data_IF_181412517187
#
_entry.id   IF_181412517187
#
_cell.length_a   1.000
_cell.length_b   1.000
_cell.length_c   1.000
_cell.angle_alpha   90.00
_cell.angle_beta   90.00
_cell.angle_gamma   90.00
#
_symmetry.space_group_name_H-M   'P 1'
#
loop_
_entity.id
_entity.type
_entity.pdbx_description
1 polymer ?
#
# COMPACT_ATOMS: atom_id res chain seq x y z
N UNK A 1 17.04 10.44 6.56
CA UNK A 1 16.13 10.53 4.86
C UNK A 1 14.43 11.48 5.68
N UNK A 2 13.96 12.76 5.33
CA UNK A 2 13.46 13.30 5.84
C UNK A 2 12.32 13.01 5.33
N UNK A 3 11.26 12.35 5.96
CA UNK A 3 9.54 12.28 5.45
C UNK A 3 9.13 13.50 5.80
N UNK A 4 8.40 13.98 4.38
CA UNK A 4 7.46 14.94 4.71
C UNK A 4 6.21 14.38 4.20
N UNK A 5 5.45 14.51 5.52
CA UNK A 5 3.90 13.35 4.90
C UNK A 5 3.22 15.01 5.77
N UNK A 6 1.71 14.68 4.95
CA UNK A 6 0.67 15.98 5.07
C UNK A 6 0.44 16.62 6.14
N UNK A 7 0.09 17.90 5.98
CA UNK A 7 -1.15 18.67 6.28
C UNK A 7 -1.12 19.42 7.90
N UNK A 8 0.12 19.78 8.34
CA UNK A 8 -0.26 20.41 9.29
C UNK A 8 0.71 21.72 9.48
N UNK A 9 -0.09 22.56 10.19
CA UNK A 9 0.65 24.19 10.09
C UNK A 9 0.72 24.57 11.67
N UNK A 10 1.86 24.29 11.79
CA UNK A 10 2.92 25.25 12.89
C UNK A 10 3.11 26.36 13.06
N UNK A 11 2.56 26.68 14.47
CA UNK A 11 1.96 28.13 14.62
C UNK A 11 3.12 29.34 14.00
N UNK A 12 2.87 29.85 13.40
CA UNK A 12 3.54 30.93 12.94
C UNK A 12 2.05 31.72 12.41
N UNK A 13 1.79 33.21 13.06
CA UNK A 13 1.14 34.18 12.87
C UNK A 13 1.19 34.56 11.65
N UNK A 14 -0.11 34.89 10.53
CA UNK A 14 -0.03 35.22 9.34
C UNK A 14 1.19 36.16 9.05
N UNK A 15 2.36 35.58 8.21
CA UNK A 15 2.96 37.02 7.83
C UNK A 15 2.29 37.76 7.08
N UNK A 16 2.72 39.02 7.71
CA UNK A 16 1.87 40.37 6.94
C UNK A 16 3.12 40.09 5.30
N UNK A 17 1.58 40.23 4.38
CA UNK A 17 1.90 40.13 2.69
C UNK A 17 3.36 40.69 2.10
N UNK A 18 4.36 39.49 2.46
CA UNK A 18 5.56 39.63 1.45
C UNK A 18 5.90 38.47 0.18
N UNK A 19 4.84 38.83 -0.71
CA UNK A 19 4.54 38.01 -1.62
C UNK A 19 5.27 38.77 -2.97
N UNK A 20 6.53 38.98 -3.24
CA UNK A 20 7.08 39.16 -4.67
C UNK A 20 7.29 38.01 -5.83
N UNK A 21 5.95 37.67 -5.70
CA UNK A 21 5.99 36.64 -6.71
C UNK A 21 4.24 36.26 -7.35
N UNK A 22 4.04 36.24 -8.72
CA UNK A 22 2.78 36.32 -9.21
C UNK A 22 2.06 34.99 -8.67
N UNK A 23 1.49 35.22 -7.45
CA UNK A 23 0.74 34.16 -6.29
C UNK A 23 -0.21 33.67 -7.04
N UNK A 24 -0.21 32.31 -7.56
CA UNK A 24 -0.66 31.36 -8.15
C UNK A 24 -2.12 31.51 -7.59
N UNK A 25 -3.24 31.48 -8.45
CA UNK A 25 -4.51 31.40 -8.20
C UNK A 25 -5.13 30.09 -9.32
N UNK A 26 -5.60 28.98 -8.57
CA UNK A 26 -6.08 28.36 -8.62
C UNK A 26 -7.90 28.21 -9.16
N UNK A 27 -8.14 27.55 -10.04
CA UNK A 27 -9.89 27.51 -10.33
C UNK A 27 -10.71 29.19 -10.03
N UNK A 28 -9.61 29.71 -10.23
CA UNK A 28 -10.28 31.40 -10.59
C UNK A 28 -10.44 31.94 -9.23
N UNK A 29 -10.21 31.18 -7.90
CA UNK A 29 -10.59 31.41 -6.46
C UNK A 29 -9.68 31.57 -5.76
N UNK A 30 -8.82 30.18 -5.77
CA UNK A 30 -8.08 30.15 -4.46
C UNK A 30 -6.56 30.43 -4.95
N UNK A 31 -6.24 31.82 -3.69
CA UNK A 31 -4.96 32.47 -4.07
C UNK A 31 -3.97 30.99 -3.07
N UNK A 32 -3.19 30.40 -3.47
CA UNK A 32 -1.93 29.45 -2.88
C UNK A 32 -1.10 30.19 -2.26
N UNK A 33 -0.85 30.01 -1.27
CA UNK A 33 -0.01 30.85 -0.48
C UNK A 33 1.29 30.29 0.46
N UNK A 34 1.57 29.10 0.52
CA UNK A 34 2.51 28.23 1.05
C UNK A 34 1.96 26.99 0.89
N UNK A 35 3.29 25.55 0.99
CA UNK A 35 3.04 24.52 0.70
C UNK A 35 2.84 24.49 2.05
N UNK A 36 1.82 23.43 2.22
CA UNK A 36 1.99 23.00 4.21
C UNK A 36 2.49 21.41 3.87
N UNK A 37 2.46 20.88 3.02
CA UNK A 37 3.16 19.44 2.36
C UNK A 37 3.23 18.56 1.24
N UNK A 38 3.96 17.63 1.13
CA UNK A 38 3.62 16.97 -0.46
C UNK A 38 4.08 15.40 -0.03
N UNK A 39 3.20 14.51 -0.75
CA UNK A 39 3.34 12.94 -0.33
C UNK A 39 2.82 12.73 -1.73
N UNK A 40 2.62 10.98 -2.09
CA UNK A 40 2.66 10.43 -3.26
C UNK A 40 1.37 10.48 -3.96
N UNK A 41 -0.20 11.56 -3.31
CA UNK A 41 -0.72 11.78 -3.87
C UNK A 41 -1.21 13.04 -4.01
N UNK A 42 0.23 14.16 -3.76
CA UNK A 42 0.00 15.22 -5.11
C UNK A 42 0.63 16.59 -3.63
N UNK A 43 0.37 17.47 -3.76
CA UNK A 43 0.76 18.82 -2.89
C UNK A 43 -0.36 19.64 -2.07
N UNK A 44 -0.25 19.44 -0.95
CA UNK A 44 -1.02 20.67 -0.42
C UNK A 44 -0.81 22.01 0.24
N UNK A 45 -1.50 22.61 0.17
CA UNK A 45 -1.24 24.10 0.28
C UNK A 45 -2.01 24.54 0.96
N UNK A 46 -1.63 25.81 1.62
CA UNK A 46 -2.61 26.91 2.57
C UNK A 46 -2.39 27.69 1.34
N UNK A 47 -4.49 27.91 1.32
CA UNK A 47 -4.83 29.09 0.19
C UNK A 47 -5.85 29.66 1.13
N UNK A 48 -5.76 30.63 0.12
CA UNK A 48 -6.78 31.80 0.50
C UNK A 48 -8.19 31.76 -0.46
N UNK A 49 -9.22 31.55 0.08
CA UNK A 49 -10.81 31.61 -0.52
C UNK A 49 -10.87 33.20 -0.87
N UNK A 50 -10.41 33.24 -1.99
CA UNK A 50 -11.06 35.58 -2.15
C UNK A 50 -12.51 35.53 -2.09
N UNK A 51 -13.44 34.52 -2.11
CA UNK A 51 -14.51 35.34 -2.78
C UNK A 51 -15.11 35.03 -1.21
N UNK A 52 -15.08 33.79 -0.20
CA UNK A 52 -15.55 33.77 1.29
C UNK A 52 -14.40 34.69 2.49
N UNK A 53 -13.15 35.35 1.65
CA UNK A 53 -12.31 35.95 3.35
C UNK A 53 -12.37 34.70 3.42
N UNK A 54 -11.99 33.39 3.22
CA UNK A 54 -11.23 32.47 4.75
C UNK A 54 -9.94 31.57 4.21
N UNK A 55 -9.02 31.19 5.03
CA UNK A 55 -8.31 30.25 4.73
C UNK A 55 -8.77 28.54 4.52
N UNK A 56 -8.02 27.75 3.57
CA UNK A 56 -8.57 26.48 3.21
C UNK A 56 -7.03 25.83 2.89
N UNK A 57 -7.40 24.80 3.18
CA UNK A 57 -5.82 23.55 2.57
C UNK A 57 -6.42 23.27 1.05
N UNK A 58 -5.80 23.43 0.44
CA UNK A 58 -5.79 22.93 -1.10
C UNK A 58 -4.90 21.71 -1.75
N UNK A 59 -5.49 20.84 -2.20
CA UNK A 59 -4.44 19.97 -2.63
C UNK A 59 -4.74 19.45 -3.87
N UNK A 60 -3.46 19.35 -4.55
CA UNK A 60 -3.12 19.83 -6.04
C UNK A 60 -2.93 18.22 -6.47
N UNK A 61 -3.81 17.24 -7.23
CA UNK A 61 -3.41 16.00 -7.83
C UNK A 61 -3.14 16.03 -9.20
N UNK A 62 -2.22 15.86 -9.64
CA UNK A 62 -1.44 15.32 -11.17
C UNK A 62 -2.57 14.67 -11.87
N UNK A 63 -3.14 14.87 -12.81
CA UNK A 63 -4.04 13.80 -13.41
C UNK A 63 -4.23 14.53 -14.89
N UNK A 64 -2.82 13.59 -15.34
CA UNK A 64 -2.73 13.96 -17.12
C UNK A 64 -3.54 13.40 -17.78
N UNK A 65 -3.78 11.86 -17.41
CA UNK A 65 -4.74 11.38 -17.81
C UNK A 65 -6.77 11.44 -17.69
N UNK A 66 -7.10 11.50 -18.50
CA UNK A 66 -8.41 12.32 -18.46
C UNK A 66 -9.45 11.28 -17.35
N UNK A 67 -9.15 9.86 -17.82
CA UNK A 67 -10.29 9.02 -17.18
C UNK A 67 -9.73 9.10 -15.92
N UNK A 68 -8.58 8.96 -15.29
CA UNK A 68 -8.23 9.32 -13.80
C UNK A 68 -8.36 10.83 -13.16
N UNK A 69 -8.43 11.69 -14.03
CA UNK A 69 -9.23 12.61 -13.63
C UNK A 69 -10.59 12.57 -12.80
N UNK A 70 -11.56 12.02 -14.05
CA UNK A 70 -13.31 11.80 -13.66
C UNK A 70 -13.16 11.21 -12.51
N UNK A 71 -12.51 10.53 -12.50
CA UNK A 71 -12.67 9.55 -11.14
C UNK A 71 -12.06 9.91 -10.27
N UNK A 72 -10.97 10.73 -10.06
CA UNK A 72 -10.76 11.61 -9.19
C UNK A 72 -11.88 12.72 -8.58
N UNK A 73 -12.78 13.37 -9.24
CA UNK A 73 -13.86 14.30 -9.68
C UNK A 73 -14.90 13.40 -8.87
N UNK A 74 -15.59 12.16 -9.13
CA UNK A 74 -16.55 11.29 -8.60
C UNK A 74 -16.05 11.01 -7.06
N UNK A 75 -14.85 10.61 -6.69
CA UNK A 75 -14.65 9.61 -5.16
C UNK A 75 -14.65 11.30 -4.54
N UNK A 76 -14.33 12.68 -5.02
CA UNK A 76 -14.19 14.09 -4.25
C UNK A 76 -15.98 14.37 -3.66
N UNK A 77 -16.57 14.27 -5.15
CA UNK A 77 -18.03 14.09 -4.97
C UNK A 77 -18.51 14.31 -4.22
N UNK A 78 -18.45 12.52 -3.69
CA UNK A 78 -18.85 11.35 -2.79
C UNK A 78 -18.69 11.94 -1.46
N UNK A 79 -16.95 12.26 -1.35
CA UNK A 79 -16.65 12.93 -0.50
C UNK A 79 -17.24 13.94 0.44
N UNK A 80 -17.63 15.06 -0.44
CA UNK A 80 -17.92 16.19 -0.55
C UNK A 80 -19.66 16.03 0.58
N UNK A 81 -20.30 15.09 0.32
CA UNK A 81 -21.46 14.57 1.09
C UNK A 81 -21.16 14.28 2.62
N UNK A 82 -20.00 14.16 2.69
CA UNK A 82 -19.79 13.94 4.28
C UNK A 82 -20.09 14.97 5.14
N UNK A 83 -20.64 15.16 6.11
CA UNK A 83 -20.85 15.73 7.22
C UNK A 83 -20.91 15.75 8.83
N UNK A 84 -19.42 15.56 9.25
CA UNK A 84 -19.60 15.08 10.40
C UNK A 84 -17.90 15.31 11.35
N UNK A 85 -18.36 16.03 12.65
CA UNK A 85 -17.01 16.57 13.39
C UNK A 85 -15.17 15.84 12.91
N UNK A 86 -15.55 14.64 12.95
CA UNK A 86 -14.49 13.46 12.90
C UNK A 86 -14.08 13.61 11.13
N UNK A 87 -14.48 14.30 10.43
CA UNK A 87 -14.30 14.42 8.99
C UNK A 87 -13.73 15.22 8.95
N UNK A 88 -12.47 15.94 7.74
CA UNK A 88 -12.54 16.52 7.33
C UNK A 88 -13.77 17.44 6.04
N UNK A 89 -14.20 18.31 6.16
CA UNK A 89 -14.94 18.78 5.51
C UNK A 89 -14.05 19.35 3.73
N UNK A 90 -14.66 18.36 2.38
CA UNK A 90 -14.33 19.33 1.65
C UNK A 90 -14.92 19.86 1.06
N UNK A 91 -14.87 21.29 0.90
CA UNK A 91 -16.04 22.07 0.41
C UNK A 91 -15.71 22.56 -1.18
N UNK A 92 -15.06 21.95 -2.02
CA UNK A 92 -14.78 21.78 -3.21
C UNK A 92 -14.40 21.12 -4.24
N UNK A 93 -14.59 20.56 -5.40
CA UNK A 93 -13.57 19.65 -6.07
C UNK A 93 -13.53 20.48 -7.59
N UNK A 94 -12.60 20.59 -8.15
CA UNK A 94 -12.51 21.31 -9.60
C UNK A 94 -11.63 20.92 -10.19
N UNK A 95 -11.21 21.10 -11.37
CA UNK A 95 -10.01 20.95 -12.15
C UNK A 95 -10.06 22.01 -12.98
N UNK A 96 -8.38 22.17 -13.13
CA UNK A 96 -7.97 23.15 -13.91
C UNK A 96 -6.41 22.22 -14.64
N UNK A 97 -6.55 22.93 -16.03
CA UNK A 97 -5.52 22.52 -16.59
C UNK A 97 -5.28 20.58 -16.59
N UNK A 98 -4.11 19.98 -16.54
CA UNK A 98 -3.74 18.89 -16.15
C UNK A 98 -3.70 18.54 -14.77
N UNK A 99 -4.77 19.08 -13.57
CA UNK A 99 -4.56 18.54 -12.56
C UNK A 99 -6.40 18.88 -11.63
N UNK A 100 -6.50 18.12 -10.63
CA UNK A 100 -7.25 17.88 -9.61
C UNK A 100 -7.05 18.61 -8.42
N UNK A 101 -8.29 19.58 -8.06
CA UNK A 101 -7.65 20.59 -6.86
C UNK A 101 -8.83 19.92 -6.24
N UNK A 102 -8.62 19.66 -4.47
CA UNK A 102 -9.61 19.47 -3.58
C UNK A 102 -9.32 20.24 -2.90
N UNK A 103 -10.47 21.69 -2.39
CA UNK A 103 -10.41 22.46 -1.62
C UNK A 103 -11.01 21.88 -0.31
N UNK A 104 -10.58 22.17 1.09
CA UNK A 104 -11.32 21.76 1.89
C UNK A 104 -11.18 22.34 3.59
N UNK A 105 -11.48 22.24 4.69
CA UNK A 105 -11.65 22.88 5.82
C UNK A 105 -9.85 22.76 6.24
N UNK A 106 -9.21 24.11 7.02
CA UNK A 106 -7.94 23.79 7.14
C UNK A 106 -8.27 23.68 8.68
N UNK A 107 -7.68 22.03 9.05
CA UNK A 107 -7.20 21.57 10.53
C UNK A 107 -6.53 21.80 10.84
N UNK A 108 -5.95 23.00 12.13
CA UNK A 108 -4.73 23.07 12.91
C UNK A 108 -4.20 22.31 14.23
N UNK A 109 -3.22 21.60 14.00
CA UNK A 109 -3.49 20.42 14.65
C UNK A 109 -1.66 19.44 14.15
N UNK A 110 -1.60 18.17 15.06
CA UNK A 110 -1.13 17.86 14.46
C UNK A 110 -1.37 15.97 14.37
N UNK A 111 -0.98 15.58 13.73
CA UNK A 111 -1.25 13.79 13.03
C UNK A 111 -1.25 13.15 13.69
N UNK A 112 -1.62 12.27 13.91
CA UNK A 112 -1.79 10.67 15.16
C UNK A 112 -0.14 10.66 15.41
N UNK A 113 0.44 10.64 14.02
CA UNK A 113 1.46 10.09 13.57
C UNK A 113 2.72 10.72 14.66
N UNK A 114 2.60 11.98 14.60
CA UNK A 114 3.70 12.56 15.19
C UNK A 114 2.82 12.79 16.57
N UNK A 115 2.14 12.99 16.63
CA UNK A 115 1.79 12.62 18.92
C UNK A 115 1.89 11.25 19.16
N UNK A 116 2.06 10.22 18.82
CA UNK A 116 2.90 8.99 18.85
C UNK A 116 3.82 8.81 18.83
N UNK A 117 4.64 9.67 18.02
CA UNK A 117 6.31 9.52 17.91
C UNK A 117 6.70 10.79 18.80
N UNK A 118 6.08 11.39 19.59
CA UNK A 118 6.37 12.63 20.37
C UNK A 118 6.10 11.94 21.90
N UNK A 119 5.35 10.75 21.67
CA UNK A 119 4.90 9.88 23.21
C UNK A 119 4.02 10.74 23.87
N UNK A 120 2.90 11.71 23.72
CA UNK A 120 2.05 12.46 24.30
C UNK A 120 0.80 12.12 24.21
N UNK A 121 0.34 11.01 23.79
CA UNK A 121 -0.92 9.89 24.21
C UNK A 121 -0.97 9.04 24.85
N UNK A 122 -1.98 8.80 25.83
CA UNK A 122 -1.60 7.84 26.97
C UNK A 122 -2.70 6.71 26.31
N UNK A 123 -3.12 5.67 26.75
CA UNK A 123 -4.09 3.97 26.20
C UNK A 123 -5.76 5.07 25.98
N UNK A 124 -5.68 5.94 27.33
CA UNK A 124 -7.08 6.55 27.25
C UNK A 124 -7.18 7.42 26.03
N UNK A 125 -6.35 8.32 26.11
CA UNK A 125 -6.55 9.10 24.32
C UNK A 125 -6.83 7.91 23.50
N UNK A 126 -5.42 7.40 23.09
CA UNK A 126 -5.89 6.29 21.79
C UNK A 126 -7.40 5.61 22.02
N UNK A 127 -8.24 5.09 22.76
CA UNK A 127 -9.51 4.69 22.72
C UNK A 127 -10.27 5.93 22.71
N UNK A 128 -10.40 6.95 23.47
CA UNK A 128 -11.36 7.61 22.86
C UNK A 128 -11.24 8.10 21.50
N UNK A 129 -10.20 7.96 20.57
CA UNK A 129 -9.13 8.43 19.45
C UNK A 129 -10.24 7.48 18.16
N UNK A 130 -9.85 6.21 18.91
CA UNK A 130 -10.46 4.64 18.25
C UNK A 130 -11.77 4.78 18.15
N UNK A 131 -12.82 5.46 19.34
CA UNK A 131 -14.05 5.46 19.40
C UNK A 131 -14.71 6.63 18.40
N UNK A 132 -14.05 8.29 18.27
CA UNK A 132 -14.46 8.75 17.24
C UNK A 132 -14.33 8.16 16.17
N UNK A 133 -13.03 7.68 15.91
CA UNK A 133 -13.04 7.05 14.42
C UNK A 133 -14.22 6.11 14.30
N UNK A 134 -14.39 5.27 14.46
CA UNK A 134 -15.74 4.73 14.67
C UNK A 134 -16.63 5.29 14.29
N UNK A 135 -16.85 5.77 15.25
CA UNK A 135 -18.49 6.79 14.87
C UNK A 135 -17.69 7.72 13.30
N UNK A 136 -16.64 8.18 12.71
CA UNK A 136 -16.78 8.95 11.72
C UNK A 136 -17.12 8.23 10.14
N UNK A 137 -16.20 6.60 10.77
CA UNK A 137 -16.25 5.36 9.68
C UNK A 137 -17.49 5.15 9.22
N UNK A 138 -18.83 5.15 10.63
CA UNK A 138 -20.01 4.44 10.29
C UNK A 138 -20.63 5.65 9.52
N UNK A 139 -20.47 7.19 9.83
CA UNK A 139 -21.19 7.86 9.43
C UNK A 139 -20.93 7.97 7.92
N UNK A 140 -19.26 7.46 7.36
CA UNK A 140 -19.12 7.49 5.73
C UNK A 140 -19.30 6.38 5.10
N UNK A 141 -19.69 4.90 5.48
CA UNK A 141 -20.04 3.74 5.14
C UNK A 141 -21.43 3.45 5.06
N UNK A 142 -22.59 4.57 5.76
CA UNK A 142 -23.67 4.92 5.99
C UNK A 142 -24.00 5.36 4.65
N UNK A 143 -23.66 6.35 3.91
CA UNK A 143 -23.40 6.85 2.70
C UNK A 143 -22.87 6.58 1.65
N UNK A 144 -22.44 5.07 1.76
CA UNK A 144 -21.65 4.39 0.56
C UNK A 144 -20.43 4.97 0.16
N UNK A 145 -19.72 5.72 1.09
CA UNK A 145 -18.24 5.80 1.40
C UNK A 145 -16.88 4.98 1.96
N UNK A 146 -15.97 4.33 1.42
CA UNK A 146 -15.22 3.88 2.29
C UNK A 146 -13.70 4.58 1.98
N UNK A 147 -12.83 4.86 3.03
CA UNK A 147 -12.18 5.21 3.23
C UNK A 147 -10.84 4.93 2.25
N UNK A 148 -10.24 3.91 2.67
CA UNK A 148 -9.32 2.88 1.44
C UNK A 148 -7.80 3.06 2.25
N UNK A 149 -7.63 4.18 2.89
CA UNK A 149 -6.45 4.38 3.33
C UNK A 149 -5.89 5.35 4.94
N UNK A 150 -6.73 4.32 5.79
CA UNK A 150 -6.75 4.56 7.07
C UNK A 150 -5.32 4.58 7.79
N UNK A 151 -4.89 5.17 8.15
CA UNK A 151 -3.28 5.49 8.76
C UNK A 151 -3.24 6.53 9.68
N UNK A 152 -2.39 6.52 10.37
CA UNK A 152 -1.69 7.33 11.19
C UNK A 152 -1.42 8.79 10.98
N UNK A 153 -1.02 9.15 9.82
CA UNK A 153 -0.65 10.03 8.76
C UNK A 153 -1.93 10.74 8.67
N UNK A 154 -3.36 10.49 7.99
CA UNK A 154 -4.37 10.77 7.69
C UNK A 154 -5.20 10.91 8.77
N UNK A 155 -5.19 10.87 10.11
CA UNK A 155 -5.95 11.50 11.51
C UNK A 155 -5.08 12.62 11.84
N UNK A 156 -6.03 13.70 11.77
CA UNK A 156 -5.60 14.89 12.40
C UNK A 156 -5.78 14.98 13.59
N UNK A 157 -5.24 15.48 14.72
CA UNK A 157 -5.61 15.54 16.56
C UNK A 157 -5.72 17.34 16.30
N UNK A 158 -7.02 18.11 16.04
CA UNK A 158 -7.05 19.09 16.25
C UNK A 158 -6.39 19.86 17.45
N UNK A 159 -5.82 20.92 17.56
CA UNK A 159 -5.59 21.52 18.60
C UNK A 159 -6.79 22.25 19.21
N UNK A 160 -8.14 22.43 18.50
CA UNK A 160 -9.15 23.00 19.29
C UNK A 160 -10.26 21.41 19.11
N UNK A 161 -10.56 21.11 19.68
CA UNK A 161 -11.75 20.08 18.78
C UNK A 161 -13.06 20.39 19.07
N UNK A 162 -13.95 20.45 18.11
CA UNK A 162 -15.38 20.27 18.45
C UNK A 162 -15.98 19.39 18.68
N UNK A 163 -16.24 19.32 20.57
CA UNK A 163 -16.71 18.18 21.12
C UNK A 163 -15.85 16.86 21.29
N UNK A 164 -16.49 15.99 21.51
CA UNK A 164 -16.06 14.38 21.93
C UNK A 164 -15.57 14.11 20.37
N UNK A 165 -16.57 14.14 19.54
CA UNK A 165 -16.19 13.31 17.77
C UNK A 165 -15.55 14.34 17.22
N UNK A 166 -15.35 15.71 17.37
CA UNK A 166 -14.20 16.51 16.66
C UNK A 166 -12.68 16.30 17.10
N UNK A 167 -12.61 15.69 18.53
CA UNK A 167 -11.19 15.31 19.28
C UNK A 167 -10.28 14.60 17.76
N UNK A 168 -11.09 14.34 16.68
CA UNK A 168 -9.73 13.55 15.70
C UNK A 168 -10.51 14.06 14.42
N UNK A 169 -10.33 14.45 13.21
CA UNK A 169 -10.78 14.82 11.97
C UNK A 169 -9.63 13.86 11.09
N UNK A 170 -10.74 12.74 10.28
CA UNK A 170 -9.88 11.95 9.25
C UNK A 170 -9.78 12.56 7.87
N UNK A 171 -8.61 12.22 7.39
CA UNK A 171 -8.56 13.58 6.00
C UNK A 171 -8.41 12.37 5.13
N UNK A 172 -8.58 13.04 3.63
CA UNK A 172 -7.79 12.47 2.67
C UNK A 172 -8.97 10.77 1.63
N UNK A 173 -10.30 10.85 1.93
CA UNK A 173 -11.15 10.26 1.86
C UNK A 173 -11.00 9.45 0.28
N UNK A 174 -10.95 8.58 0.08
CA UNK A 174 -11.16 8.09 -1.09
C UNK A 174 -9.80 8.29 -2.54
N UNK A 175 -8.70 8.98 -2.25
CA UNK A 175 -7.95 9.68 -2.93
C UNK A 175 -7.14 8.25 -3.42
N UNK A 176 -6.86 7.40 -2.84
CA UNK A 176 -5.65 6.17 -3.27
C UNK A 176 -6.92 5.72 -4.45
N UNK A 177 -7.75 5.45 -4.68
CA UNK A 177 -8.16 4.98 -6.11
C UNK A 177 -7.53 6.06 -7.32
N UNK A 178 -7.23 6.95 -6.98
CA UNK A 178 -7.19 8.22 -8.44
C UNK A 178 -5.67 8.25 -8.53
N UNK A 179 -4.43 7.38 -7.61
CA UNK A 179 -3.62 7.27 -7.92
C UNK A 179 -2.96 6.11 -8.94
N UNK A 180 -3.74 5.25 -9.03
CA UNK A 180 -3.83 4.35 -9.90
C UNK A 180 -2.99 3.37 -9.80
N UNK A 181 -2.42 1.91 -10.25
CA UNK A 181 -1.63 0.85 -9.54
C UNK A 181 -0.30 0.86 -9.73
N UNK A 182 0.07 2.09 -10.50
CA UNK A 182 1.69 2.89 -11.21
C UNK A 182 1.78 3.75 -10.03
N UNK A 183 0.97 4.09 -9.29
CA UNK A 183 1.52 5.50 -8.55
C UNK A 183 2.09 4.35 -7.12
N UNK A 184 1.44 3.44 -6.81
CA UNK A 184 2.06 2.99 -5.66
C UNK A 184 3.39 2.27 -5.82
N UNK A 185 4.21 2.59 -6.76
CA UNK A 185 5.19 2.01 -7.11
C UNK A 185 6.74 2.84 -7.06
N UNK A 186 6.15 4.18 -7.31
CA UNK A 186 7.23 5.21 -7.17
C UNK A 186 8.01 5.90 -5.94
N UNK A 187 7.31 6.02 -4.74
CA UNK A 187 8.12 6.63 -3.74
C UNK A 187 8.21 6.07 -2.20
N UNK A 188 9.38 6.10 -1.38
CA UNK A 188 9.23 5.77 0.09
C UNK A 188 7.26 5.85 0.38
N UNK A 189 6.96 6.13 0.19
CA UNK A 189 5.62 6.25 0.76
C UNK A 189 5.20 4.92 0.92
N UNK A 190 5.03 4.34 -0.24
CA UNK A 190 4.71 3.31 -0.57
C UNK A 190 4.39 2.29 0.54
N UNK A 191 5.75 1.63 1.24
CA UNK A 191 6.00 1.42 2.97
C UNK A 191 4.94 1.74 3.97
N UNK A 192 4.59 2.89 3.86
CA UNK A 192 3.84 3.56 4.88
C UNK A 192 2.30 3.13 4.53
N UNK A 193 2.23 3.25 3.34
CA UNK A 193 0.58 3.08 2.85
C UNK A 193 0.37 1.26 3.04
N UNK A 194 1.63 0.50 2.82
CA UNK A 194 1.13 -1.28 2.68
C UNK A 194 1.46 -1.75 3.97
N UNK A 195 1.59 -0.71 5.15
CA UNK A 195 1.80 -1.60 6.65
C UNK A 195 0.26 -1.26 7.11
N UNK A 196 -0.69 -0.59 6.80
CA UNK A 196 -2.18 -0.49 7.09
C UNK A 196 -2.89 -0.92 5.80
N UNK A 197 -2.64 -1.50 5.11
CA UNK A 197 -3.77 -2.09 3.66
C UNK A 197 -4.54 -3.68 4.41
N UNK A 198 -5.73 -3.39 4.03
CA UNK A 198 -6.22 -4.74 4.41
C UNK A 198 -5.61 -6.01 3.65
N UNK A 199 -5.83 -7.02 3.88
CA UNK A 199 -5.94 -7.97 2.58
C UNK A 199 -6.29 -8.26 1.38
N UNK A 200 -7.37 -8.21 1.86
CA UNK A 200 -8.39 -7.91 0.11
C UNK A 200 -7.72 -7.03 -0.75
N UNK A 201 -7.79 -5.84 0.10
CA UNK A 201 -7.19 -4.67 -0.67
C UNK A 201 -5.83 -4.50 -1.66
N UNK A 202 -4.90 -5.53 -1.02
CA UNK A 202 -3.31 -6.05 -1.26
C UNK A 202 -3.59 -6.93 -2.67
N UNK A 203 -4.60 -7.80 -2.33
CA UNK A 203 -5.09 -8.69 -3.37
C UNK A 203 -5.93 -8.49 -4.65
N UNK A 204 -6.29 -7.15 -4.78
CA UNK A 204 -7.08 -6.74 -5.21
C UNK A 204 -8.62 -6.87 -5.71
N UNK A 205 -8.80 -7.96 -4.11
CA UNK A 205 -10.05 -7.86 -4.13
C UNK A 205 -11.54 -6.61 -4.18
N UNK A 206 -12.48 -6.87 -4.11
CA UNK A 206 -13.37 -5.26 -3.62
C UNK A 206 -13.13 -4.99 -2.47
N UNK A 207 -13.20 -4.07 -2.22
CA UNK A 207 -12.62 -3.14 -0.72
C UNK A 207 -14.52 -2.41 -0.36
N UNK A 208 -13.99 -3.20 0.65
CA UNK A 208 -15.40 -2.87 1.65
C UNK A 208 -15.32 -2.16 2.75
N UNK A 209 -15.79 -1.81 3.70
CA UNK A 209 -15.68 -0.96 5.02
C UNK A 209 -15.30 -1.81 6.05
N UNK A 210 -15.62 -3.46 5.68
CA UNK A 210 -14.59 -4.82 6.34
C UNK A 210 -12.93 -4.13 6.50
N UNK A 211 -12.74 -3.43 5.57
CA UNK A 211 -11.27 -2.66 4.87
C UNK A 211 -11.00 -1.98 5.28
N UNK A 212 -11.48 -0.72 6.12
CA UNK A 212 -11.50 0.07 6.76
C UNK A 212 -11.40 -0.21 8.19
N UNK A 213 -12.23 -0.73 8.69
CA UNK A 213 -12.29 -1.35 10.07
C UNK A 213 -11.03 -2.53 10.25
N UNK A 214 -10.21 -3.39 9.55
CA UNK A 214 -8.92 -3.94 9.22
C UNK A 214 -8.16 -2.62 9.81
N UNK A 215 -7.89 -1.56 8.76
CA UNK A 215 -6.84 -0.63 8.96
C UNK A 215 -6.97 0.08 10.11
N UNK A 216 -8.23 0.92 10.45
CA UNK A 216 -8.62 1.20 11.98
C UNK A 216 -8.07 0.69 13.16
N UNK A 217 -8.29 -0.77 12.92
CA UNK A 217 -7.87 -1.62 14.26
C UNK A 217 -6.49 -1.89 14.37
N UNK A 218 -5.84 -1.75 13.22
CA UNK A 218 -4.31 -1.58 12.69
C UNK A 218 -3.62 -0.61 13.30
N UNK A 219 -4.30 0.88 13.45
CA UNK A 219 -3.86 1.90 13.75
C UNK A 219 -4.35 1.85 15.30
N UNK A 220 -5.10 1.00 15.68
CA UNK A 220 -4.81 1.47 17.21
C UNK A 220 -4.08 0.08 17.84
N UNK A 221 -4.10 -1.00 17.11
CA UNK A 221 -3.05 -2.03 17.82
C UNK A 221 -1.57 -0.87 17.74
N UNK A 222 -1.08 -0.63 16.72
CA UNK A 222 0.46 -0.02 16.58
C UNK A 222 0.30 0.84 17.85
N UNK A 223 -0.84 2.08 17.97
CA UNK A 223 -1.08 3.26 18.97
C UNK A 223 -0.87 3.04 20.47
N UNK A 224 -1.87 1.24 21.01
CA UNK A 224 -1.32 0.72 21.76
C UNK A 224 0.05 0.25 22.16
N UNK A 225 0.25 -0.80 20.92
CA UNK A 225 1.45 -1.26 21.65
C UNK A 225 2.98 -0.88 21.12
N UNK A 226 2.93 0.08 20.16
CA UNK A 226 4.12 1.10 20.05
C UNK A 226 4.44 0.34 18.42
N UNK A 227 4.15 -0.74 17.83
CA UNK A 227 4.53 -1.86 17.13
C UNK A 227 3.50 -1.94 15.66
N UNK A 228 4.24 -1.65 15.11
CA UNK A 228 3.09 -2.47 13.94
C UNK A 228 3.53 -3.67 13.02
N UNK A 229 3.24 -4.52 13.44
CA UNK A 229 3.43 -6.30 13.09
C UNK A 229 4.10 -6.31 11.27
N UNK A 230 3.01 -5.81 10.34
CA UNK A 230 3.14 -5.82 9.10
C UNK A 230 4.61 -4.91 8.96
N UNK A 231 4.97 -4.24 9.15
CA UNK A 231 5.75 -2.60 8.70
C UNK A 231 7.49 -4.05 8.88
N UNK A 232 8.21 -3.96 7.67
CA UNK A 232 9.51 -4.64 7.59
C UNK A 232 10.26 -3.64 6.97
N UNK A 233 11.27 -3.76 6.41
CA UNK A 233 12.36 -2.98 5.40
C UNK A 233 12.28 -3.38 4.55
N UNK A 234 11.45 -2.53 4.25
CA UNK A 234 11.23 -2.21 2.62
C UNK A 234 10.00 -2.80 1.92
N UNK A 235 9.41 -2.03 0.92
CA UNK A 235 8.56 -2.65 0.44
C UNK A 235 7.71 -4.12 0.19
N UNK A 236 8.61 -4.71 -0.56
CA UNK A 236 8.50 -6.16 -0.50
C UNK A 236 8.29 -7.03 0.15
N UNK A 237 8.88 -6.56 1.80
CA UNK A 237 8.74 -6.90 2.86
C UNK A 237 8.00 -6.97 3.80
N UNK A 238 7.06 -6.32 3.54
CA UNK A 238 5.49 -5.16 4.37
C UNK A 238 4.78 -5.85 3.67
N UNK A 239 4.83 -5.84 2.06
CA UNK A 239 3.35 -6.87 1.75
C UNK A 239 3.36 -8.13 1.74
N UNK A 240 4.61 -8.84 1.71
CA UNK A 240 4.43 -10.33 2.24
C UNK A 240 4.42 -11.00 3.46
N UNK A 241 3.74 -9.63 4.76
CA UNK A 241 3.34 -9.34 5.85
C UNK A 241 2.09 -9.33 5.72
N UNK A 242 1.24 -8.90 4.59
CA UNK A 242 -0.05 -8.54 4.89
C UNK A 242 -0.68 -9.39 4.62
N UNK A 243 -2.06 -9.57 5.43
CA UNK A 243 -2.87 -11.11 5.60
C UNK A 243 -1.88 -12.09 6.11
N UNK A 244 -0.99 -11.75 7.14
CA UNK A 244 -0.68 -12.92 8.40
C UNK A 244 -1.34 -12.76 9.08
N UNK A 245 -1.46 -13.62 9.82
CA UNK A 245 -2.08 -13.58 11.70
C UNK A 245 -1.47 -12.73 12.86
N UNK A 246 -1.61 -11.59 13.32
CA UNK A 246 -0.99 -10.92 14.34
C UNK A 246 -0.78 -11.33 15.19
N UNK A 247 0.37 -11.29 15.94
CA UNK A 247 0.15 -11.14 17.71
C UNK A 247 -0.70 -10.57 18.35
N UNK A 248 -1.40 -11.82 19.24
CA UNK A 248 -2.18 -10.88 19.86
C UNK A 248 -1.99 -9.60 21.16
N UNK A 249 -2.69 -9.02 21.17
CA UNK A 249 -2.07 -7.44 21.55
C UNK A 249 -2.51 -8.03 22.87
N UNK A 250 -3.14 -8.77 23.42
CA UNK A 250 -2.64 -9.54 25.02
C UNK A 250 -1.60 -9.97 25.65
N UNK A 251 -0.75 -10.36 24.47
CA UNK A 251 0.67 -10.75 24.74
C UNK A 251 1.46 -9.90 24.67
N UNK A 252 1.21 -8.64 24.05
CA UNK A 252 2.23 -7.65 23.98
C UNK A 252 2.02 -6.62 25.30
N UNK A 253 0.36 -6.40 25.20
CA UNK A 253 -0.11 -5.76 26.40
C UNK A 253 -0.83 -5.67 27.38
N UNK A 254 -0.61 -7.13 28.35
CA UNK A 254 -1.08 -7.65 29.30
C UNK A 254 -1.81 -7.07 30.48
N UNK A 255 -1.88 -5.79 30.31
CA UNK A 255 -2.45 -4.85 31.38
C UNK A 255 -3.79 -4.27 30.73
N UNK A 256 -3.27 -4.41 29.40
CA UNK A 256 -4.93 -3.67 29.10
C UNK A 256 -5.95 -4.65 29.00
N UNK A 257 -7.59 -3.81 29.11
CA UNK A 257 -8.26 -4.57 29.79
C UNK A 257 -9.01 -5.24 28.18
N UNK A 258 -9.14 -6.70 28.81
CA UNK A 258 -9.24 -7.99 28.03
C UNK A 258 -10.40 -7.51 26.92
N UNK A 259 -11.53 -6.81 27.22
CA UNK A 259 -12.43 -6.44 25.71
C UNK A 259 -11.59 -5.73 24.58
N UNK A 260 -11.10 -4.81 25.13
CA UNK A 260 -10.15 -3.89 24.02
C UNK A 260 -9.20 -4.24 23.11
N UNK A 261 -8.36 -5.54 24.05
CA UNK A 261 -7.44 -6.44 23.52
C UNK A 261 -8.07 -7.51 21.92
N UNK A 262 -8.93 -8.48 22.58
CA UNK A 262 -10.05 -8.74 21.89
C UNK A 262 -10.87 -8.63 20.72
N UNK A 263 -11.00 -7.29 20.76
CA UNK A 263 -12.18 -6.86 19.57
C UNK A 263 -10.77 -6.26 18.48
N UNK A 264 -9.83 -5.66 19.01
CA UNK A 264 -8.76 -5.70 18.50
C UNK A 264 -8.29 -6.70 17.62
N UNK A 265 -8.04 -8.12 18.12
CA UNK A 265 -7.42 -9.21 17.72
C UNK A 265 -8.82 -9.66 16.36
N UNK A 266 -9.75 -9.24 16.79
CA UNK A 266 -11.15 -9.82 15.63
C UNK A 266 -11.17 -8.68 14.60
N UNK A 267 -10.63 -7.58 14.92
CA UNK A 267 -10.78 -6.48 13.91
C UNK A 267 -9.38 -6.48 12.94
N UNK A 268 -8.60 -7.25 13.11
CA UNK A 268 -7.00 -7.68 12.22
C UNK A 268 -7.23 -9.18 11.87
N UNK A 269 -7.75 -9.51 11.79
CA UNK A 269 -8.06 -10.82 11.26
C UNK A 269 -8.52 -10.98 9.38
N UNK A 270 -7.54 -11.91 9.12
CA UNK A 270 -6.85 -11.77 7.88
C UNK A 270 -7.93 -11.92 6.55
N UNK A 271 -8.98 -12.83 7.16
CA UNK A 271 -10.43 -13.16 6.75
C UNK A 271 -11.03 -11.47 6.96
N UNK A 272 -11.84 -11.41 5.46
CA UNK A 272 -12.65 -10.10 6.22
C UNK A 272 -14.28 -10.63 6.71
N UNK A 273 -14.38 -11.86 6.65
CA UNK A 273 -15.67 -12.47 7.43
C UNK A 273 -15.58 -13.11 9.25
N UNK A 274 -14.24 -12.92 9.33
CA UNK A 274 -13.47 -13.22 10.62
C UNK A 274 -14.20 -11.90 11.95
N UNK A 275 -13.54 -10.97 10.98
CA UNK A 275 -13.56 -9.44 11.62
C UNK A 275 -14.54 -9.23 11.94
N UNK A 276 -15.15 -8.72 13.13
CA UNK A 276 -16.33 -8.21 13.88
C UNK A 276 -16.81 -6.81 12.71
N UNK A 277 -17.21 -6.03 13.88
CA UNK A 277 -17.74 -4.47 13.11
C UNK A 277 -17.30 -3.53 14.14
N UNK A 278 -17.79 -2.12 13.07
CA UNK A 278 -17.15 -1.21 13.76
C UNK A 278 -18.15 -0.86 15.14
N UNK A 279 -19.57 -1.18 14.67
CA UNK A 279 -20.34 -1.31 16.12
C UNK A 279 -19.56 -1.87 17.58
N UNK A 280 -19.34 -2.87 17.21
CA UNK A 280 -18.71 -4.04 17.96
C UNK A 280 -17.32 -3.52 18.66
N UNK A 281 -16.30 -3.23 17.62
CA UNK A 281 -15.08 -2.18 18.23
C UNK A 281 -15.34 -1.22 19.04
N UNK A 282 -16.26 -0.38 18.59
CA UNK A 282 -16.56 1.01 18.95
C UNK A 282 -17.06 0.99 20.96
N UNK A 283 -18.05 -0.05 20.87
CA UNK A 283 -18.24 -0.36 22.39
C UNK A 283 -17.55 -1.04 23.23
N UNK A 284 -16.59 -2.36 22.43
CA UNK A 284 -15.75 -2.39 23.51
C UNK A 284 -14.79 -1.50 24.17
N UNK A 285 -14.61 -0.45 22.85
CA UNK A 285 -13.67 0.61 23.58
C UNK A 285 -14.30 1.61 24.65
N UNK A 286 -15.26 1.91 24.49
CA UNK A 286 -16.35 2.81 25.35
C UNK A 286 -16.20 2.37 26.57
N UNK A 287 -16.91 0.67 26.85
CA UNK A 287 -17.22 -0.45 27.62
C UNK A 287 -15.84 0.05 28.40
N UNK A 288 -14.74 -0.45 28.39
CA UNK A 288 -13.02 -0.31 28.96
C UNK A 288 -12.48 1.08 28.88
N UNK A 289 -13.13 1.76 28.41
CA UNK A 289 -12.51 3.72 28.37
C UNK A 289 -12.30 3.85 29.72
N UNK A 290 -12.56 3.72 31.03
CA UNK A 290 -12.79 3.86 32.60
C UNK A 290 -11.62 3.04 32.62
N UNK A 291 -11.12 2.04 32.33
CA UNK A 291 -9.98 0.97 32.78
C UNK A 291 -8.79 1.19 32.20
N UNK A 292 -8.66 1.89 31.50
CA UNK A 292 -7.39 2.71 30.73
C UNK A 292 -6.70 3.53 31.23
N UNK A 293 -5.16 3.66 30.79
CA UNK A 293 -4.42 4.57 31.59
C UNK A 293 -4.54 5.78 31.13
N UNK A 294 -3.95 6.96 31.90
CA UNK A 294 -4.18 8.42 31.90
C UNK A 294 -2.95 8.50 31.32
N UNK A 295 -1.92 7.42 31.55
CA UNK A 295 -0.51 8.41 31.77
C UNK A 295 -0.13 8.45 30.37
N UNK A 296 0.77 8.99 29.49
CA UNK A 296 1.48 9.41 28.28
C UNK A 296 2.39 8.52 28.19
N UNK A 297 2.49 8.42 26.94
CA UNK A 297 3.91 7.76 26.51
C UNK A 297 3.98 6.33 27.55
N UNK A 298 2.97 5.34 27.74
CA UNK A 298 3.02 4.23 28.31
C UNK A 298 3.29 3.03 27.47
N UNK A 299 3.84 2.84 26.05
CA UNK A 299 4.59 1.85 25.44
C UNK A 299 5.61 1.92 26.14
N UNK A 300 5.78 0.51 26.51
CA UNK A 300 7.58 0.32 26.96
C UNK A 300 8.05 0.11 25.74
N UNK A 301 9.20 1.02 25.85
CA UNK A 301 10.04 0.83 25.20
C UNK A 301 11.14 -0.44 24.81
N UNK A 302 11.07 -1.66 26.20
CA UNK A 302 11.72 -2.86 25.94
C UNK A 302 10.63 -3.66 25.37
N UNK A 303 9.45 -3.97 25.27
CA UNK A 303 8.71 -3.97 24.06
C UNK A 303 8.64 -4.15 23.05
N UNK A 304 9.18 -2.81 21.99
CA UNK A 304 9.55 -2.58 21.13
C UNK A 304 10.60 -3.07 20.76
N UNK A 305 11.85 -3.37 21.52
CA UNK A 305 12.88 -3.80 21.07
C UNK A 305 13.11 -5.45 20.91
N UNK A 306 12.14 -5.96 22.20
CA UNK A 306 11.95 -7.49 22.21
C UNK A 306 11.37 -7.89 21.39
N UNK A 307 10.44 -7.19 20.57
CA UNK A 307 9.32 -7.44 19.45
C UNK A 307 10.81 -7.44 17.88
N UNK A 308 11.24 -6.10 17.95
CA UNK A 308 12.14 -5.92 16.59
C UNK A 308 13.01 -7.05 16.63
N UNK A 309 14.09 -7.48 17.57
CA UNK A 309 14.80 -8.57 17.83
C UNK A 309 14.29 -10.18 17.61
N UNK A 310 13.05 -10.22 18.09
CA UNK A 310 12.59 -11.59 17.84
C UNK A 310 12.15 -11.31 16.47
N UNK A 311 11.99 -10.56 15.59
CA UNK A 311 11.07 -10.72 14.11
C UNK A 311 12.44 -10.68 13.40
N UNK A 312 13.56 -10.24 13.55
CA UNK A 312 15.13 -10.33 13.43
C UNK A 312 15.71 -11.53 13.16
N UNK A 313 15.13 -12.35 14.35
CA UNK A 313 15.09 -14.06 14.67
C UNK A 313 14.53 -14.73 14.05
N UNK A 314 13.53 -14.80 13.98
CA UNK A 314 12.66 -14.95 12.94
C UNK A 314 12.32 -14.75 11.16
N UNK A 315 12.96 -13.67 11.24
CA UNK A 315 13.88 -13.18 9.29
C UNK A 315 15.32 -14.78 9.10
N UNK A 316 15.89 -14.50 10.28
CA UNK A 316 17.45 -14.89 10.13
C UNK A 316 16.52 -16.72 10.23
N UNK A 317 15.62 -16.89 10.64
CA UNK A 317 15.18 -18.04 10.80
C UNK A 317 14.27 -18.81 9.45
N UNK A 318 13.63 -17.56 9.03
CA UNK A 318 12.45 -17.65 7.89
C UNK A 318 13.92 -18.32 6.59
N UNK A 319 13.75 -19.28 6.51
CA UNK A 319 15.18 -19.90 5.78
C UNK A 319 14.56 -19.13 4.45
N UNK A 320 16.03 -18.44 3.70
CA UNK A 320 16.04 -18.06 3.01
C UNK A 320 14.83 -18.38 1.83
N UNK A 321 14.18 -17.97 1.23
CA UNK A 321 13.43 -18.51 0.09
C UNK A 321 14.84 -18.68 -0.93
N UNK A 322 14.77 -19.62 -1.63
CA UNK A 322 15.92 -20.05 -1.91
C UNK A 322 16.54 -19.18 -3.17
N UNK A 323 17.14 -18.05 -3.41
CA UNK A 323 17.29 -17.80 -4.30
C UNK A 323 18.33 -18.25 -4.91
N UNK A 324 17.75 -18.95 -6.17
CA UNK A 324 18.44 -19.50 -6.73
C UNK A 324 19.84 -19.43 -7.07
N UNK A 325 20.50 -20.86 -6.11
CA UNK A 325 22.11 -20.95 -5.95
C UNK A 325 22.34 -21.08 -6.90
N UNK A 326 23.79 -20.68 -6.68
CA UNK A 326 24.67 -20.73 -8.04
C UNK A 326 24.37 -22.20 -8.82
N UNK A 327 24.60 -23.36 -8.11
CA UNK A 327 24.46 -24.65 -9.20
C UNK A 327 23.35 -24.83 -10.00
N UNK A 328 21.99 -24.12 -9.41
CA UNK A 328 20.73 -23.72 -9.93
C UNK A 328 20.61 -23.00 -11.12
N UNK A 329 20.94 -21.77 -10.53
CA UNK A 329 21.13 -21.14 -12.31
C UNK A 329 22.22 -21.75 -13.46
N UNK A 330 23.16 -22.51 -12.80
CA UNK A 330 24.02 -23.18 -13.89
C UNK A 330 23.31 -24.32 -14.41
N UNK A 331 22.64 -24.96 -13.29
CA UNK A 331 21.93 -26.29 -14.10
C UNK A 331 20.78 -25.71 -15.07
N UNK A 332 20.20 -24.77 -14.69
CA UNK A 332 18.91 -23.96 -15.63
C UNK A 332 19.48 -23.59 -17.01
N UNK A 333 20.51 -22.82 -16.54
CA UNK A 333 21.45 -22.75 -17.95
C UNK A 333 21.90 -23.90 -18.85
N UNK A 334 22.49 -24.25 -18.33
CA UNK A 334 22.88 -26.18 -18.98
C UNK A 334 21.65 -26.57 -19.74
N UNK A 335 20.18 -27.07 -18.94
CA UNK A 335 18.83 -27.44 -19.60
C UNK A 335 18.87 -26.09 -20.59
N UNK A 336 18.47 -25.05 -20.72
CA UNK A 336 18.30 -24.46 -21.85
C UNK A 336 19.27 -24.57 -23.34
N UNK A 337 20.44 -24.61 -22.72
CA UNK A 337 21.82 -24.72 -23.74
C UNK A 337 20.71 -26.24 -24.66
N UNK A 338 20.68 -27.11 -24.03
CA UNK A 338 20.05 -28.39 -24.53
C UNK A 338 18.80 -28.64 -25.56
N UNK A 339 17.92 -27.64 -24.74
CA UNK A 339 16.61 -27.40 -25.47
C UNK A 339 16.91 -26.87 -26.86
N UNK A 340 17.70 -25.63 -26.54
CA UNK A 340 18.04 -25.02 -28.00
C UNK A 340 18.80 -25.62 -29.32
N UNK A 341 19.89 -26.50 -28.69
CA UNK A 341 21.16 -27.77 -29.14
C UNK A 341 19.41 -28.55 -30.50
N UNK A 342 18.96 -29.34 -28.98
CA UNK A 342 18.58 -30.11 -29.62
C UNK A 342 17.23 -29.72 -30.77
N UNK A 343 16.30 -28.31 -30.25
CA UNK A 343 15.05 -28.36 -31.09
C UNK A 343 15.60 -27.83 -32.48
N UNK A 344 16.83 -26.96 -32.40
CA UNK A 344 17.48 -26.58 -34.07
C UNK A 344 18.43 -27.90 -34.71
N UNK A 345 19.05 -28.44 -33.61
CA UNK A 345 19.02 -30.17 -34.85
C UNK A 345 18.56 -30.99 -35.40
N UNK A 346 16.80 -31.60 -34.56
CA UNK A 346 15.91 -31.63 -34.89
C UNK A 346 15.29 -31.08 -36.17
N UNK A 347 15.43 -29.13 -36.33
CA UNK A 347 14.93 -28.64 -37.64
C UNK A 347 16.34 -28.98 -38.44
N UNK A 348 17.09 -29.32 -38.31
CA UNK A 348 18.63 -28.73 -39.10
C UNK A 348 18.02 -29.28 -40.98
N UNK A 349 17.35 -30.73 -41.20
CA UNK A 349 16.84 -30.85 -42.47
C UNK A 349 16.04 -29.69 -43.15
N UNK A 350 16.18 -28.77 -42.49
CA UNK A 350 15.26 -27.80 -42.92
C UNK A 350 15.64 -26.66 -43.61
N UNK A 351 16.26 -25.75 -44.68
CA UNK A 351 16.82 -25.11 -45.63
C UNK A 351 16.96 -23.78 -44.88
N UNK A 352 16.03 -22.92 -44.23
CA UNK A 352 15.98 -21.99 -43.39
C UNK A 352 16.76 -22.04 -41.83
N UNK A 353 16.86 -23.40 -41.61
CA UNK A 353 17.90 -23.19 -40.20
C UNK A 353 19.31 -23.99 -40.58
N UNK A 354 19.39 -24.21 -41.65
CA UNK A 354 20.58 -24.96 -42.39
C UNK A 354 21.99 -24.16 -41.73
N UNK A 355 21.92 -22.69 -41.92
CA UNK A 355 23.02 -21.82 -41.90
C UNK A 355 23.17 -21.16 -40.32
N UNK A 356 22.75 -21.41 -39.40
CA UNK A 356 21.97 -20.78 -38.03
C UNK A 356 23.40 -21.61 -37.47
N UNK A 357 24.09 -20.47 -36.32
CA UNK A 357 24.84 -20.85 -35.99
C UNK A 357 24.78 -21.22 -34.33
N UNK A 358 24.77 -23.10 -34.32
CA UNK A 358 23.98 -23.50 -32.99
C UNK A 358 24.21 -23.33 -32.03
N UNK A 359 26.03 -23.36 -31.94
CA UNK A 359 26.59 -23.13 -30.59
C UNK A 359 26.93 -21.82 -29.81
N UNK A 360 26.45 -20.59 -30.66
CA UNK A 360 26.22 -19.10 -30.59
C UNK A 360 24.46 -18.90 -29.97
N UNK A 361 23.43 -19.79 -30.80
CA UNK A 361 22.00 -19.73 -30.01
C UNK A 361 22.05 -20.54 -28.82
N UNK A 362 22.48 -21.45 -28.67
CA UNK A 362 22.85 -22.54 -27.30
C UNK A 362 23.19 -21.32 -26.25
N UNK A 363 24.44 -20.70 -26.46
CA UNK A 363 25.19 -20.15 -25.30
C UNK A 363 24.63 -18.90 -25.10
N UNK A 364 23.83 -17.98 -26.10
CA UNK A 364 23.06 -17.22 -25.62
C UNK A 364 21.79 -17.45 -24.82
N UNK A 365 20.88 -18.47 -25.50
CA UNK A 365 20.17 -19.00 -24.00
C UNK A 365 20.34 -19.12 -22.89
N UNK A 366 21.61 -20.18 -22.54
CA UNK A 366 22.27 -20.34 -21.57
C UNK A 366 22.46 -19.46 -20.63
N UNK A 367 23.03 -18.20 -21.32
CA UNK A 367 23.57 -16.98 -20.61
C UNK A 367 22.48 -15.92 -20.23
N UNK A 368 21.09 -15.86 -21.18
CA UNK A 368 19.80 -14.97 -20.57
C UNK A 368 19.24 -15.91 -19.63
N UNK A 369 19.17 -16.92 -19.40
CA UNK A 369 18.21 -18.07 -18.63
C UNK A 369 19.11 -18.17 -17.88
N UNK A 370 20.57 -18.07 -17.27
CA UNK A 370 21.20 -18.19 -15.94
C UNK A 370 21.27 -16.62 -15.60
N UNK A 371 21.56 -15.83 -16.43
CA UNK A 371 20.99 -14.27 -15.67
C UNK A 371 19.52 -14.07 -14.98
N UNK A 372 18.69 -14.35 -15.62
CA UNK A 372 17.19 -13.78 -15.81
C UNK A 372 16.54 -14.91 -15.59
N UNK A 373 16.35 -16.18 -14.64
CA UNK A 373 15.72 -16.96 -15.08
C UNK A 373 14.12 -17.39 -15.53
N UNK A 374 13.32 -16.18 -15.32
CA UNK A 374 12.25 -16.20 -15.43
C UNK A 374 11.71 -15.35 -16.73
N UNK A 375 12.48 -14.76 -16.67
CA UNK A 375 12.30 -13.79 -18.29
C UNK A 375 13.47 -14.88 -19.42
N UNK A 376 14.04 -15.42 -19.19
CA UNK A 376 14.61 -15.61 -19.73
C UNK A 376 13.95 -17.27 -20.04
N UNK A 377 13.40 -17.91 -20.03
CA UNK A 377 12.44 -19.10 -19.88
C UNK A 377 11.33 -18.16 -21.17
N UNK A 378 10.91 -17.23 -20.58
CA UNK A 378 9.46 -17.06 -21.25
C UNK A 378 10.16 -16.38 -22.74
N UNK A 379 11.40 -15.68 -23.07
CA UNK A 379 11.70 -15.12 -24.29
C UNK A 379 12.16 -16.29 -24.94
N UNK A 380 12.76 -17.72 -24.38
CA UNK A 380 13.29 -18.96 -24.91
C UNK A 380 11.96 -19.33 -25.56
N UNK A 381 10.66 -19.64 -24.71
CA UNK A 381 9.54 -20.28 -25.38
C UNK A 381 9.03 -19.62 -26.66
N UNK A 382 9.26 -18.08 -26.02
CA UNK A 382 8.73 -17.34 -27.69
C UNK A 382 9.50 -17.53 -28.76
N UNK A 383 10.98 -17.40 -28.54
CA UNK A 383 11.60 -17.36 -29.80
C UNK A 383 11.76 -19.11 -30.17
N UNK A 384 11.96 -20.12 -29.73
CA UNK A 384 11.80 -21.35 -30.14
C UNK A 384 10.27 -21.57 -30.66
N UNK A 385 9.77 -21.06 -30.14
CA UNK A 385 7.91 -21.02 -30.84
C UNK A 385 8.31 -20.35 -32.17
N UNK A 386 8.86 -19.40 -32.51
CA UNK A 386 8.38 -18.16 -33.76
C UNK A 386 9.37 -19.06 -34.93
N UNK A 387 10.95 -19.86 -33.94
CA UNK A 387 11.42 -20.30 -35.41
C UNK A 387 10.86 -21.65 -35.81
N UNK A 388 9.94 -22.72 -34.88
CA UNK A 388 9.20 -23.68 -35.58
C UNK A 388 8.08 -23.17 -36.72
N UNK A 389 7.58 -21.91 -35.68
CA UNK A 389 6.15 -21.55 -37.13
C UNK A 389 6.84 -20.87 -38.31
N UNK A 390 8.23 -20.29 -38.37
CA UNK A 390 9.28 -20.04 -39.83
C UNK A 390 9.70 -20.90 -40.60
N UNK A 391 9.87 -22.30 -39.82
CA UNK A 391 10.29 -23.35 -40.39
C UNK A 391 9.67 -24.26 -40.94
N UNK A 392 7.79 -23.43 -40.97
CA UNK A 392 6.98 -24.46 -41.40
C UNK A 392 6.03 -26.12 -40.89
N UNK A 393 6.89 -25.43 -39.88
CA UNK A 393 6.38 -26.78 -39.05
C UNK A 393 5.44 -26.58 -37.83
N UNK A 394 4.63 -25.73 -37.48
CA UNK A 394 3.31 -24.61 -36.36
C UNK A 394 3.02 -25.80 -35.76
N UNK A 395 2.89 -27.04 -35.60
CA UNK A 395 2.63 -28.20 -34.83
C UNK A 395 3.53 -28.37 -33.60
N UNK A 396 4.73 -28.10 -34.12
CA UNK A 396 5.63 -28.16 -32.93
C UNK A 396 6.08 -27.03 -31.84
N UNK A 397 5.70 -26.23 -32.36
CA UNK A 397 5.64 -24.61 -32.06
C UNK A 397 4.36 -24.37 -30.58
N UNK A 398 2.82 -25.48 -31.13
CA UNK A 398 2.09 -25.43 -30.17
C UNK A 398 2.64 -26.74 -28.78
N UNK A 399 3.18 -28.05 -29.74
CA UNK A 399 3.62 -28.44 -28.55
C UNK A 399 4.38 -28.03 -27.17
N UNK A 400 5.27 -27.50 -28.59
CA UNK A 400 6.50 -26.79 -27.05
C UNK A 400 5.94 -25.59 -26.09
N UNK A 401 4.72 -24.88 -26.57
CA UNK A 401 4.25 -23.80 -25.98
C UNK A 401 2.96 -24.70 -25.10
N UNK A 402 2.49 -26.02 -25.09
CA UNK A 402 1.68 -26.68 -24.46
C UNK A 402 2.13 -27.35 -23.06
N UNK A 403 3.83 -27.34 -23.17
CA UNK A 403 4.58 -28.21 -22.52
C UNK A 403 5.39 -26.98 -21.80
N UNK A 404 5.98 -25.71 -22.01
CA UNK A 404 6.33 -25.12 -21.62
C UNK A 404 5.10 -24.23 -20.53
N UNK A 405 4.52 -23.64 -21.02
CA UNK A 405 2.97 -23.00 -20.45
C UNK A 405 3.01 -23.31 -19.05
N UNK A 406 2.50 -24.50 -18.74
CA UNK A 406 2.20 -24.76 -17.65
C UNK A 406 3.71 -24.63 -16.69
N UNK A 407 4.56 -25.50 -17.02
CA UNK A 407 5.87 -24.64 -16.57
C UNK A 407 5.97 -23.76 -15.89
N UNK A 408 5.90 -22.57 -16.62
CA UNK A 408 5.73 -20.96 -16.43
C UNK A 408 4.78 -20.45 -15.84
N UNK A 409 3.70 -20.72 -15.70
CA UNK A 409 2.87 -20.90 -14.55
C UNK A 409 2.86 -21.32 -13.33
N UNK A 410 3.54 -22.50 -13.04
CA UNK A 410 4.10 -22.74 -11.79
C UNK A 410 5.27 -22.20 -11.26
N UNK A 411 6.25 -21.82 -11.67
CA UNK A 411 7.15 -20.83 -11.88
C UNK A 411 6.66 -19.48 -11.13
N UNK A 412 5.32 -19.19 -11.61
CA UNK A 412 4.58 -17.79 -11.08
C UNK A 412 4.24 -18.35 -9.84
N UNK A 413 3.70 -19.28 -9.22
CA UNK A 413 3.53 -20.14 -8.22
C UNK A 413 4.41 -20.21 -7.10
N UNK A 414 5.00 -20.98 -7.51
CA UNK A 414 6.67 -21.66 -6.91
C UNK A 414 7.49 -21.57 -7.26
N UNK A 415 8.92 -21.03 -7.02
CA UNK A 415 10.44 -20.58 -7.69
C UNK A 415 11.14 -22.26 -7.41
N UNK A 416 10.89 -22.97 -6.39
CA UNK A 416 11.33 -24.21 -6.81
C UNK A 416 11.19 -25.61 -7.61
N UNK A 417 9.86 -25.14 -8.22
CA UNK A 417 9.59 -26.10 -8.78
C UNK A 417 9.48 -26.12 -10.51
N UNK A 418 10.54 -24.85 -10.63
CA UNK A 418 10.80 -25.14 -12.02
C UNK A 418 11.75 -25.89 -12.91
N UNK A 419 12.59 -26.30 -12.02
CA UNK A 419 13.73 -27.55 -12.33
C UNK A 419 12.56 -29.29 -13.14
N UNK A 420 11.86 -28.91 -12.47
CA UNK A 420 10.37 -30.18 -13.43
C UNK A 420 10.43 -29.91 -14.61
N UNK A 421 9.74 -28.94 -15.10
CA UNK A 421 9.44 -27.80 -16.27
C UNK A 421 10.28 -27.95 -17.08
N UNK A 422 11.67 -28.13 -17.23
CA UNK A 422 12.43 -28.00 -18.19
C UNK A 422 13.14 -29.89 -18.36
N UNK A 423 13.20 -30.60 -16.98
CA UNK A 423 13.31 -31.84 -17.37
C UNK A 423 12.17 -32.36 -17.82
N UNK A 424 10.91 -32.54 -18.00
CA UNK A 424 9.74 -32.99 -18.45
C UNK A 424 10.24 -33.75 -20.38
N UNK A 425 10.82 -32.57 -20.84
CA UNK A 425 10.72 -32.73 -22.19
C UNK A 425 12.30 -33.16 -22.42
N UNK A 426 13.15 -33.54 -21.72
CA UNK A 426 14.04 -34.44 -21.95
C UNK A 426 14.47 -36.04 -21.47
N UNK A 427 13.37 -36.23 -20.64
CA UNK A 427 12.60 -37.09 -20.56
C UNK A 427 11.77 -38.26 -21.02
N UNK A 428 10.89 -37.95 -22.18
CA UNK A 428 10.21 -38.33 -23.05
C UNK A 428 11.07 -37.83 -24.17
#
# INVERSE_FOLDING_TARGET
VSYTETTIVQQDPLPPSEATGTATVVLGRYRLLRRLGAGAFGVVWLAHDERLDRVVAVKRIEASDPELAARAEREAIAAARLNHPGIVALHEAGRDQDAVYLVSELVRGKTLRERLLAGELSDRDIVRIGVALCDALSHAHARGVVHRDIKPANIIIPDRPDGDAGIVKLTDFGIALIAGDDALTRTGDVVGTLAYMAPEQADGRPVSGQSDLYSLALVIYESLSGVNPIRAPGAAATARRVGTRLPALSQLRPELPEQIADAIDWAVQPDELDRGSLAELRDALIEAQSETDTTAGTVDVTVIESYQEQDLLEEGHAAPRPALTLPTRFLAAVCAAGLVLGSLMALKPISAVANLPLAWAALGAAIVVGLVPRLGAVLLAIGLGGIFVAAGVPGWAVLLWAALLPAILLLARDPSSWLAGFAAPLLG
#
